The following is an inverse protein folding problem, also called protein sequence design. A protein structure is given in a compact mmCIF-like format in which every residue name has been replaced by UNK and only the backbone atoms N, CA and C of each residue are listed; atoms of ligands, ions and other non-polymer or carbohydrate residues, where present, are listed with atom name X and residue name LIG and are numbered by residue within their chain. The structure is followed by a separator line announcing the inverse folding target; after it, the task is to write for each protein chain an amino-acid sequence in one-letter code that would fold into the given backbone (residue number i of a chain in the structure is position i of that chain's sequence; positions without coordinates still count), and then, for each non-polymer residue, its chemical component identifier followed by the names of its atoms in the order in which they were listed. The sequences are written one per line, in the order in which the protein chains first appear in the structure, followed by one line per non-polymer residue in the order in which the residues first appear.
data_IF_708737562997
#
_entry.id   IF_708737562997
#
_cell.length_a   1.000
_cell.length_b   1.000
_cell.length_c   1.000
_cell.angle_alpha   90.00
_cell.angle_beta   90.00
_cell.angle_gamma   90.00
#
_symmetry.space_group_name_H-M   'P 1'
#
loop_
_entity.id
_entity.type
_entity.pdbx_description
1 polymer ?
#
# COMPACT_ATOMS: atom_id res chain seq x y z
N UNK A 1 -36.44 84.07 -13.98
CA UNK A 1 -36.00 82.77 -13.24
C UNK A 1 -35.73 83.26 -11.65
N UNK A 2 -37.37 82.44 -11.19
CA UNK A 2 -36.85 82.61 -9.57
C UNK A 2 -35.41 82.04 -8.44
N UNK A 3 -35.09 82.35 -8.03
CA UNK A 3 -34.24 82.20 -6.67
C UNK A 3 -35.42 81.58 -5.42
N UNK A 4 -34.63 80.32 -5.45
CA UNK A 4 -35.72 79.65 -4.43
C UNK A 4 -33.86 78.96 -3.04
N UNK A 5 -34.02 79.42 -2.17
CA UNK A 5 -33.62 79.07 -1.26
C UNK A 5 -34.17 78.08 0.21
N UNK A 6 -33.03 77.19 0.29
CA UNK A 6 -33.55 76.57 1.69
C UNK A 6 -33.83 75.14 1.65
N UNK A 7 -33.70 74.31 1.98
CA UNK A 7 -33.41 73.94 3.73
C UNK A 7 -32.54 72.81 3.53
N UNK A 8 -31.96 72.90 4.95
CA UNK A 8 -30.95 72.30 5.16
C UNK A 8 -31.81 71.08 6.16
N UNK A 9 -30.83 69.72 6.43
CA UNK A 9 -31.40 68.55 6.74
C UNK A 9 -30.50 68.40 7.81
N UNK A 10 -30.88 67.83 8.90
CA UNK A 10 -30.12 67.16 10.28
C UNK A 10 -29.68 65.99 10.03
N UNK A 11 -28.37 66.06 10.32
CA UNK A 11 -27.62 64.33 10.18
C UNK A 11 -28.14 63.53 11.26
N UNK A 12 -28.44 62.82 10.56
CA UNK A 12 -29.06 61.16 11.65
C UNK A 12 -27.71 60.41 11.69
N UNK A 13 -26.87 60.40 12.26
CA UNK A 13 -25.34 59.61 12.66
C UNK A 13 -26.29 58.58 13.37
N UNK A 14 -25.78 57.25 12.47
CA UNK A 14 -26.34 56.26 12.73
C UNK A 14 -24.92 55.32 12.85
N UNK A 15 -24.62 55.42 14.61
CA UNK A 15 -23.20 54.64 14.75
C UNK A 15 -23.76 52.82 14.64
N UNK A 16 -23.45 52.27 13.90
CA UNK A 16 -23.39 51.16 13.89
C UNK A 16 -22.34 50.10 15.24
N UNK A 17 -22.90 49.76 15.86
CA UNK A 17 -22.39 48.59 17.00
C UNK A 17 -21.28 47.44 15.97
N UNK A 18 -19.86 48.01 15.86
CA UNK A 18 -18.76 47.56 15.31
C UNK A 18 -18.30 46.34 16.44
N UNK A 19 -18.72 45.07 16.45
CA UNK A 19 -18.97 44.16 17.24
C UNK A 19 -18.28 43.01 16.58
N UNK A 20 -17.53 43.21 15.88
CA UNK A 20 -16.74 41.90 15.19
C UNK A 20 -15.85 41.20 16.19
N UNK A 21 -15.77 40.29 16.63
CA UNK A 21 -14.99 39.16 17.68
C UNK A 21 -13.74 38.91 16.73
N UNK A 22 -12.81 39.01 18.11
CA UNK A 22 -11.46 39.44 17.69
C UNK A 22 -11.11 38.28 17.11
N UNK A 23 -9.86 38.67 16.13
CA UNK A 23 -9.41 38.13 15.60
C UNK A 23 -8.39 36.59 15.68
N UNK A 24 -8.50 36.31 17.26
CA UNK A 24 -8.16 34.98 17.47
C UNK A 24 -8.49 33.71 16.88
N UNK A 25 -9.93 33.64 16.69
CA UNK A 25 -10.51 32.47 16.95
C UNK A 25 -10.45 31.61 15.15
N UNK A 26 -9.73 32.30 14.51
CA UNK A 26 -9.78 32.34 13.07
C UNK A 26 -8.13 31.16 12.81
N UNK A 27 -7.77 31.19 13.51
CA UNK A 27 -6.86 30.79 13.70
C UNK A 27 -6.51 29.59 14.25
N UNK A 28 -7.16 29.29 15.35
CA UNK A 28 -7.19 27.57 15.64
C UNK A 28 -7.99 27.08 14.77
N UNK A 29 -9.34 27.46 13.84
CA UNK A 29 -10.29 26.83 13.25
C UNK A 29 -9.42 26.75 11.94
N UNK A 30 -8.17 27.19 11.60
CA UNK A 30 -7.53 27.15 10.54
C UNK A 30 -6.93 26.17 10.38
N UNK A 31 -5.77 25.57 12.24
CA UNK A 31 -5.15 25.21 12.47
C UNK A 31 -5.98 23.59 12.57
N UNK A 32 -6.98 23.56 12.69
CA UNK A 32 -7.39 22.53 13.04
C UNK A 32 -8.30 21.93 11.66
N UNK A 33 -8.87 22.58 10.70
CA UNK A 33 -8.61 22.31 9.22
C UNK A 33 -7.33 21.79 8.53
N UNK A 34 -6.14 22.21 8.93
CA UNK A 34 -4.59 22.20 8.26
C UNK A 34 -4.72 20.37 8.86
N UNK A 35 -4.85 20.09 10.12
CA UNK A 35 -4.67 18.70 10.92
C UNK A 35 -5.39 18.11 10.55
N UNK A 36 -6.61 18.18 10.11
CA UNK A 36 -7.81 17.22 9.54
C UNK A 36 -7.69 17.11 8.22
N UNK A 37 -7.55 18.24 7.40
CA UNK A 37 -6.80 17.82 5.75
C UNK A 37 -5.35 16.53 6.21
N UNK A 38 -4.54 17.06 6.55
CA UNK A 38 -3.52 15.75 6.85
C UNK A 38 -3.85 14.60 7.68
N UNK A 39 -4.81 14.66 8.35
CA UNK A 39 -5.21 13.10 8.14
C UNK A 39 -6.20 12.68 7.46
N UNK A 40 -6.52 13.14 6.49
CA UNK A 40 -7.48 12.99 5.57
C UNK A 40 -6.16 12.54 4.58
N UNK A 41 -5.26 13.47 4.04
CA UNK A 41 -4.48 12.69 3.04
C UNK A 41 -3.85 11.17 3.23
N UNK A 42 -3.71 10.86 4.62
CA UNK A 42 -2.63 9.63 4.70
C UNK A 42 -3.49 8.37 3.89
N UNK A 43 -4.78 8.44 3.95
CA UNK A 43 -5.54 7.24 3.79
C UNK A 43 -5.54 6.79 1.89
N UNK A 44 -4.51 7.37 1.26
CA UNK A 44 -4.92 7.72 -0.61
C UNK A 44 -3.77 6.44 -1.04
N UNK A 45 -2.91 6.07 -0.11
CA UNK A 45 -1.70 4.80 -0.09
C UNK A 45 -2.29 3.39 -0.96
N UNK A 46 -3.20 3.22 -1.96
CA UNK A 46 -3.95 2.52 -2.26
C UNK A 46 -3.04 1.15 -2.80
N UNK A 47 -2.28 0.00 -1.88
CA UNK A 47 -2.46 -0.86 -1.98
C UNK A 47 -3.30 -1.93 -1.24
N UNK A 48 -3.46 -2.99 -1.95
CA UNK A 48 -4.57 -3.73 -1.02
C UNK A 48 -3.77 -5.32 -0.70
N UNK A 49 -3.70 -5.37 0.41
CA UNK A 49 -3.51 -6.43 1.81
C UNK A 49 -4.75 -7.64 1.27
N UNK A 50 -4.11 -9.11 1.26
CA UNK A 50 -5.33 -9.76 1.41
C UNK A 50 -4.03 -11.01 2.36
N UNK A 51 -4.89 -11.23 3.66
CA UNK A 51 -4.20 -12.66 4.12
C UNK A 51 -5.26 -13.88 4.61
N UNK A 52 -4.81 -14.89 4.70
CA UNK A 52 -5.03 -15.93 5.02
C UNK A 52 -4.23 -16.67 6.28
N UNK A 53 -4.61 -17.14 7.22
CA UNK A 53 -4.29 -17.81 8.51
C UNK A 53 -5.16 -18.89 8.49
N UNK A 54 -4.37 -20.29 9.17
CA UNK A 54 -4.46 -21.22 10.10
C UNK A 54 -5.04 -20.75 11.26
N UNK A 55 -6.19 -21.70 11.59
CA UNK A 55 -7.37 -21.23 12.76
C UNK A 55 -6.21 -21.16 14.28
N UNK A 56 -5.23 -22.33 13.84
CA UNK A 56 -4.24 -23.03 15.16
C UNK A 56 -3.00 -21.71 14.91
N UNK A 57 -2.91 -21.19 14.16
CA UNK A 57 -1.37 -20.43 14.17
C UNK A 57 -1.15 -18.94 15.16
N UNK A 58 -0.64 -19.00 15.98
CA UNK A 58 0.09 -17.80 17.07
C UNK A 58 1.12 -18.05 16.56
N UNK A 59 1.44 -16.59 16.43
CA UNK A 59 3.01 -16.26 16.35
C UNK A 59 4.04 -16.52 16.95
N UNK A 60 3.16 -15.93 18.62
CA UNK A 60 3.75 -16.47 19.76
C UNK A 60 4.71 -17.61 20.21
N UNK A 61 4.19 -19.09 19.14
CA UNK A 61 4.22 -20.07 19.53
C UNK A 61 5.97 -20.45 18.72
N UNK A 62 6.06 -19.47 17.97
CA UNK A 62 7.58 -19.43 17.12
C UNK A 62 8.94 -18.63 17.69
N UNK A 63 10.06 -18.94 17.64
CA UNK A 63 11.19 -18.27 18.36
C UNK A 63 12.15 -17.64 17.31
N UNK A 64 12.48 -18.96 16.68
CA UNK A 64 12.91 -18.32 14.93
C UNK A 64 12.60 -18.31 13.77
N UNK A 65 13.18 -18.03 12.74
CA UNK A 65 12.66 -18.16 11.42
C UNK A 65 14.42 -18.30 10.51
N UNK A 66 13.72 -18.59 9.40
CA UNK A 66 14.56 -18.56 8.27
C UNK A 66 14.15 -18.39 6.81
N UNK A 67 15.15 -18.31 6.24
CA UNK A 67 14.19 -17.96 4.78
C UNK A 67 14.50 -19.77 3.93
N UNK A 68 13.40 -19.99 3.19
CA UNK A 68 13.15 -21.21 2.62
C UNK A 68 14.44 -21.01 1.37
N UNK A 69 14.89 -22.65 1.24
CA UNK A 69 16.21 -22.64 -0.07
C UNK A 69 15.08 -23.66 -1.08
N UNK A 70 15.55 -23.23 -2.32
CA UNK A 70 16.08 -22.21 -2.88
C UNK A 70 14.62 -21.17 -2.60
N UNK A 71 15.29 -19.88 -2.76
CA UNK A 71 13.83 -18.75 -2.82
C UNK A 71 13.62 -18.67 -4.13
N UNK A 72 12.64 -18.81 -4.14
CA UNK A 72 11.54 -18.69 -5.32
C UNK A 72 10.79 -17.80 -5.96
N UNK A 73 11.81 -16.70 -6.45
CA UNK A 73 11.18 -15.77 -7.46
C UNK A 73 10.61 -15.91 -8.45
N UNK A 74 9.43 -16.33 -8.89
CA UNK A 74 8.84 -17.06 -9.74
C UNK A 74 8.14 -15.48 -10.84
N UNK A 75 9.11 -15.27 -11.63
CA UNK A 75 8.34 -14.30 -12.37
C UNK A 75 8.31 -14.26 -13.90
N UNK A 76 7.03 -14.18 -14.55
CA UNK A 76 7.01 -13.83 -16.14
C UNK A 76 7.81 -13.55 -16.66
N UNK A 77 8.21 -12.29 -15.90
CA UNK A 77 9.77 -10.88 -16.39
C UNK A 77 11.03 -11.67 -16.20
N UNK A 78 11.51 -11.44 -17.09
CA UNK A 78 12.96 -11.84 -16.29
C UNK A 78 13.54 -10.53 -15.80
N UNK A 79 13.42 -9.67 -15.93
CA UNK A 79 13.71 -8.12 -15.59
C UNK A 79 13.64 -7.84 -13.68
N UNK A 80 12.75 -8.78 -13.07
CA UNK A 80 12.05 -8.79 -11.96
C UNK A 80 13.01 -9.52 -11.30
N UNK A 81 13.53 -10.70 -11.59
CA UNK A 81 14.50 -11.31 -10.92
C UNK A 81 16.06 -10.91 -10.68
N UNK A 82 16.11 -9.94 -10.43
CA UNK A 82 17.67 -8.96 -9.77
C UNK A 82 17.67 -9.33 -8.36
N UNK A 83 18.75 -9.79 -8.14
CA UNK A 83 19.14 -10.38 -7.00
C UNK A 83 19.27 -9.19 -5.76
N UNK A 84 19.10 -7.90 -6.30
CA UNK A 84 19.28 -7.05 -5.41
C UNK A 84 18.02 -6.79 -4.50
N UNK A 85 16.74 -7.25 -5.50
CA UNK A 85 15.12 -6.84 -4.70
C UNK A 85 15.04 -7.79 -4.07
N UNK A 86 15.44 -9.09 -4.48
CA UNK A 86 15.60 -10.64 -3.60
C UNK A 86 16.09 -9.64 -2.20
N UNK A 87 17.06 -9.47 -2.52
CA UNK A 87 17.90 -8.67 -0.91
C UNK A 87 17.26 -8.02 0.01
N UNK A 88 16.55 -6.76 -1.05
CA UNK A 88 15.87 -6.03 -0.11
C UNK A 88 14.72 -6.55 0.69
N UNK A 89 13.75 -7.25 0.03
CA UNK A 89 12.85 -8.10 0.26
C UNK A 89 13.03 -8.82 1.31
N UNK A 90 14.33 -9.70 1.48
CA UNK A 90 14.54 -10.46 2.78
C UNK A 90 15.26 -9.71 3.81
N UNK A 91 15.74 -8.62 3.66
CA UNK A 91 15.82 -7.58 4.73
C UNK A 91 14.81 -7.23 5.81
N UNK A 92 14.26 -6.85 4.26
CA UNK A 92 12.81 -5.72 5.07
C UNK A 92 12.12 -6.80 5.72
N UNK A 93 11.70 -8.22 5.50
CA UNK A 93 11.29 -9.18 6.06
C UNK A 93 11.90 -9.83 7.13
N UNK A 94 13.11 -9.77 7.30
CA UNK A 94 13.99 -10.39 8.51
C UNK A 94 13.72 -8.72 9.69
N UNK A 95 13.96 -7.58 9.20
CA UNK A 95 13.74 -6.27 9.91
C UNK A 95 12.51 -6.35 10.73
N UNK A 96 11.29 -6.57 10.02
CA UNK A 96 10.34 -6.68 10.50
C UNK A 96 9.77 -8.07 11.45
N UNK A 97 10.20 -8.93 11.20
CA UNK A 97 10.17 -10.48 11.80
C UNK A 97 11.04 -10.45 12.95
N UNK A 98 12.09 -9.74 12.96
CA UNK A 98 12.93 -9.40 14.04
C UNK A 98 12.07 -8.23 15.26
N UNK A 99 11.53 -7.21 14.64
CA UNK A 99 10.64 -7.01 15.18
C UNK A 99 9.64 -7.12 15.89
N UNK A 100 9.09 -8.01 15.51
CA UNK A 100 7.97 -8.85 16.39
C UNK A 100 8.95 -10.06 17.49
N UNK A 101 10.13 -10.15 17.67
CA UNK A 101 10.63 -10.37 18.60
C UNK A 101 11.16 -12.06 17.86
N UNK A 102 10.91 -12.77 16.43
CA UNK A 102 11.86 -13.48 16.25
C UNK A 102 13.41 -13.48 15.73
N UNK A 103 14.45 -14.75 16.03
CA UNK A 103 15.96 -14.61 15.80
C UNK A 103 15.41 -14.98 14.45
N UNK A 104 16.75 -14.61 13.84
CA UNK A 104 17.18 -15.52 12.52
C UNK A 104 18.05 -16.76 12.74
N UNK A 105 18.01 -17.39 12.60
CA UNK A 105 18.74 -18.74 12.41
C UNK A 105 19.56 -18.70 11.26
N UNK A 106 20.47 -19.22 10.97
CA UNK A 106 21.62 -19.88 10.23
C UNK A 106 21.79 -21.53 9.96
N UNK A 107 20.45 -22.09 9.05
CA UNK A 107 21.03 -23.68 9.41
C UNK A 107 19.57 -24.11 9.06
N UNK A 108 20.01 -25.31 8.41
CA UNK A 108 18.55 -26.29 8.13
C UNK A 108 17.98 -27.27 9.02
N UNK A 109 18.89 -27.13 10.61
CA UNK A 109 18.25 -27.65 11.33
C UNK A 109 16.55 -27.13 11.73
N UNK A 110 15.77 -28.45 11.84
CA UNK A 110 14.39 -27.81 12.26
C UNK A 110 14.60 -27.96 14.09
N UNK A 111 14.39 -26.72 13.97
CA UNK A 111 13.80 -26.99 15.68
C UNK A 111 13.07 -26.72 16.26
N UNK A 112 12.38 -27.19 17.49
CA UNK A 112 10.76 -26.41 18.12
C UNK A 112 11.10 -24.85 17.92
N UNK A 113 9.80 -24.53 17.13
CA UNK A 113 9.54 -22.92 17.27
C UNK A 113 10.11 -22.46 15.65
N UNK A 114 10.71 -23.09 15.08
CA UNK A 114 11.17 -22.73 13.72
C UNK A 114 10.11 -22.15 12.87
N UNK A 115 9.84 -21.41 12.44
CA UNK A 115 9.19 -20.80 11.55
C UNK A 115 10.41 -20.72 9.55
N UNK A 116 9.48 -21.55 8.75
CA UNK A 116 9.92 -21.04 7.40
C UNK A 116 9.50 -19.76 6.61
N UNK A 117 10.42 -19.10 6.31
CA UNK A 117 9.71 -17.79 5.27
C UNK A 117 9.38 -18.13 3.63
N UNK A 118 9.03 -17.93 2.87
CA UNK A 118 8.87 -18.20 1.38
C UNK A 118 8.20 -16.96 0.59
N UNK A 119 8.80 -16.10 0.11
CA UNK A 119 7.71 -15.24 -0.53
C UNK A 119 8.43 -15.59 -2.16
N UNK A 120 7.27 -15.10 -2.76
CA UNK A 120 6.78 -14.93 -4.72
C UNK A 120 6.98 -13.88 -5.10
N UNK A 121 7.33 -13.42 -6.12
CA UNK A 121 7.51 -12.25 -7.31
C UNK A 121 6.70 -12.44 -8.20
N UNK A 122 5.70 -11.98 -8.46
CA UNK A 122 5.00 -12.06 -9.56
C UNK A 122 4.71 -10.76 -10.53
N UNK A 123 5.34 -9.88 -12.29
CA UNK A 123 5.19 -9.04 -12.53
C UNK A 123 3.79 -9.71 -13.87
N UNK A 124 2.77 -9.02 -13.77
CA UNK A 124 2.45 -9.13 -14.93
C UNK A 124 1.51 -7.65 -15.65
N UNK A 125 2.16 -7.63 -17.33
CA UNK A 125 1.65 -6.59 -17.50
C UNK A 125 0.09 -6.59 -17.97
N UNK A 126 -0.48 -5.44 -17.48
CA UNK A 126 -2.18 -5.18 -17.97
C UNK A 126 -2.42 -4.24 -18.36
N UNK A 127 -3.62 -4.07 -19.11
CA UNK A 127 -4.31 -3.16 -19.67
C UNK A 127 -5.16 -2.56 -19.12
N UNK A 128 -5.23 -1.83 -18.55
CA UNK A 128 -6.48 -0.80 -18.00
C UNK A 128 -6.77 -0.27 -19.06
N UNK A 129 -8.29 -0.47 -19.41
CA UNK A 129 -9.42 0.36 -20.28
C UNK A 129 -10.48 1.46 -19.34
N UNK A 130 -9.48 2.85 -19.17
CA UNK A 130 -10.13 3.31 -18.29
C UNK A 130 -11.17 4.31 -19.34
N UNK A 131 -12.42 4.60 -19.27
CA UNK A 131 -13.75 5.52 -20.06
C UNK A 131 -12.81 6.72 -20.02
N UNK A 132 -12.54 6.99 -21.08
CA UNK A 132 -12.35 8.55 -21.32
C UNK A 132 -13.99 9.48 -20.83
N UNK A 133 -13.20 10.22 -19.52
CA UNK A 133 -14.58 11.52 -19.88
C UNK A 133 -15.20 11.91 -21.04
N UNK A 134 -16.23 12.00 -20.96
CA UNK A 134 -17.10 12.42 -22.20
C UNK A 134 -16.80 13.22 -22.71
N UNK A 135 -16.19 13.24 -23.85
CA UNK A 135 -15.36 14.65 -25.08
C UNK A 135 -16.83 15.22 -25.51
N UNK A 136 -17.26 15.58 -25.51
CA UNK A 136 -18.02 16.80 -25.98
C UNK A 136 -17.43 17.97 -27.26
N UNK A 137 -17.13 17.11 -28.27
CA UNK A 137 -16.71 17.80 -29.06
C UNK A 137 -17.43 18.50 -30.12
N UNK A 138 -16.80 19.89 -30.98
CA UNK A 138 -17.93 20.14 -32.08
C UNK A 138 -17.23 20.47 -32.88
N UNK A 139 -17.73 19.73 -34.56
CA UNK A 139 -17.02 19.19 -35.43
C UNK A 139 -17.65 19.58 -36.39
N UNK A 140 -17.09 20.47 -37.60
CA UNK A 140 -17.88 20.93 -38.91
C UNK A 140 -17.07 20.31 -39.90
N UNK A 141 -17.90 19.48 -40.34
CA UNK A 141 -18.02 18.22 -41.48
C UNK A 141 -19.15 18.63 -42.58
N UNK A 142 -18.66 18.55 -43.84
CA UNK A 142 -19.14 18.95 -45.07
C UNK A 142 -20.76 18.42 -45.03
N UNK A 143 -21.23 19.36 -44.56
CA UNK A 143 -22.58 18.90 -44.17
C UNK A 143 -23.30 18.97 -42.82
N UNK A 144 -23.19 20.08 -42.16
CA UNK A 144 -23.35 20.77 -40.76
C UNK A 144 -22.33 20.65 -39.80
N UNK A 145 -22.86 21.45 -38.56
CA UNK A 145 -22.39 21.16 -36.89
C UNK A 145 -23.22 20.17 -36.69
N UNK A 146 -21.78 19.05 -36.35
CA UNK A 146 -21.97 17.79 -35.61
C UNK A 146 -21.77 17.91 -34.12
N UNK A 147 -22.64 17.73 -33.02
CA UNK A 147 -22.41 17.69 -31.31
C UNK A 147 -22.55 16.03 -31.25
N UNK A 148 -21.64 15.59 -30.91
CA UNK A 148 -21.04 14.17 -30.66
C UNK A 148 -20.14 14.07 -29.70
N UNK A 149 -20.65 12.90 -28.73
CA UNK A 149 -19.19 12.34 -27.86
C UNK A 149 -18.26 11.26 -28.48
N UNK A 150 -17.35 11.43 -28.29
CA UNK A 150 -16.12 10.78 -28.58
C UNK A 150 -16.46 9.31 -26.94
N UNK A 151 -16.40 8.45 -27.01
CA UNK A 151 -15.93 7.31 -26.35
C UNK A 151 -14.89 6.94 -26.56
N UNK A 152 -14.10 7.26 -26.06
CA UNK A 152 -12.20 6.78 -26.58
C UNK A 152 -12.09 6.14 -25.80
N UNK A 153 -11.70 4.75 -25.99
CA UNK A 153 -11.13 3.81 -24.21
C UNK A 153 -9.88 4.08 -24.94
N UNK A 154 -9.18 4.81 -24.05
CA UNK A 154 -7.57 4.58 -24.29
C UNK A 154 -6.86 3.42 -23.86
N UNK A 155 -6.38 2.30 -24.32
CA UNK A 155 -5.51 1.41 -23.69
C UNK A 155 -4.62 2.33 -22.81
N UNK A 156 -4.64 1.73 -21.26
CA UNK A 156 -2.99 2.58 -20.58
C UNK A 156 -2.80 1.12 -19.93
N UNK A 157 -1.81 1.09 -20.45
CA UNK A 157 -0.47 -0.45 -20.40
C UNK A 157 0.40 0.04 -19.07
N UNK A 158 0.13 -0.79 -17.60
CA UNK A 158 0.50 -0.48 -16.66
C UNK A 158 0.89 -2.03 -16.04
N UNK A 159 2.19 -2.09 -15.56
CA UNK A 159 2.55 -2.81 -14.65
C UNK A 159 2.17 -3.19 -13.87
N UNK A 160 1.56 -4.42 -13.19
CA UNK A 160 0.98 -4.58 -11.92
C UNK A 160 1.90 -5.63 -11.16
N UNK A 161 2.72 -5.26 -9.94
CA UNK A 161 3.13 -6.78 -8.91
C UNK A 161 2.18 -7.32 -8.22
N UNK A 162 2.38 -8.42 -8.26
CA UNK A 162 2.31 -9.02 -7.13
C UNK A 162 2.95 -9.54 -6.13
N UNK A 163 2.99 -9.36 -4.65
CA UNK A 163 4.09 -10.20 -3.45
C UNK A 163 3.44 -10.98 -3.10
N UNK A 164 3.41 -12.12 -2.68
CA UNK A 164 2.84 -13.00 -1.99
C UNK A 164 4.21 -13.30 -1.05
N UNK A 165 4.10 -13.61 0.52
CA UNK A 165 4.50 -13.85 1.49
C UNK A 165 4.01 -15.41 1.99
N UNK A 166 4.99 -16.56 2.50
CA UNK A 166 4.21 -17.70 3.05
C UNK A 166 5.10 -17.80 4.18
N UNK A 167 4.12 -17.65 5.43
CA UNK A 167 5.03 -18.45 6.44
C UNK A 167 4.30 -19.93 6.38
N UNK A 168 5.50 -20.56 7.22
CA UNK A 168 5.65 -22.71 6.91
C UNK A 168 5.98 -23.08 8.02
N UNK A 169 5.56 -23.81 8.63
CA UNK A 169 6.12 -24.98 10.04
C UNK A 169 6.65 -25.73 9.28
N UNK A 170 7.84 -26.57 9.47
CA UNK A 170 8.72 -27.37 9.55
C UNK A 170 7.66 -28.95 9.71
N UNK A 171 7.46 -29.49 8.38
CA UNK A 171 6.99 -31.06 8.98
C UNK A 171 7.89 -31.34 10.03
N UNK A 172 7.60 -32.18 10.93
CA UNK A 172 8.22 -33.44 11.57
C UNK A 172 8.46 -34.46 10.18
N UNK A 173 9.77 -34.71 10.06
CA UNK A 173 10.65 -36.02 9.61
C UNK A 173 9.53 -36.80 9.69
N UNK A 174 8.74 -37.77 8.79
CA UNK A 174 8.06 -39.01 9.38
C UNK A 174 9.04 -39.89 9.05
N UNK A 175 9.12 -40.48 10.65
CA UNK A 175 10.34 -41.60 11.06
C UNK A 175 10.60 -42.65 10.08
N UNK A 176 10.57 -42.49 8.80
CA UNK A 176 10.44 -43.44 7.24
C UNK A 176 11.14 -42.84 6.73
N UNK A 177 12.91 -43.10 7.10
CA UNK A 177 14.11 -43.21 6.31
C UNK A 177 14.49 -42.50 5.00
N UNK A 178 13.69 -41.65 4.69
CA UNK A 178 13.87 -40.87 3.28
C UNK A 178 14.26 -39.16 3.55
N UNK A 179 15.82 -39.47 4.07
CA UNK A 179 16.46 -38.24 4.37
C UNK A 179 17.03 -37.75 3.54
N UNK A 180 16.66 -38.13 2.18
CA UNK A 180 16.83 -37.05 1.13
C UNK A 180 16.48 -35.85 1.04
N UNK A 181 17.29 -35.18 0.55
CA UNK A 181 16.89 -33.52 0.32
C UNK A 181 16.21 -32.61 -0.02
N UNK A 182 14.57 -32.55 0.39
CA UNK A 182 13.35 -32.48 0.18
C UNK A 182 13.99 -31.23 0.33
N UNK A 183 13.22 -30.01 -0.67
CA UNK A 183 12.93 -28.63 -0.84
C UNK A 183 11.92 -28.55 0.25
N UNK A 184 12.57 -27.38 1.28
CA UNK A 184 11.49 -26.56 2.34
C UNK A 184 10.26 -26.87 1.76
N UNK A 185 10.21 -26.47 0.67
CA UNK A 185 8.43 -26.67 0.31
C UNK A 185 7.88 -27.54 0.66
N UNK A 186 8.56 -28.62 0.13
CA UNK A 186 7.97 -29.97 0.34
C UNK A 186 7.70 -30.77 2.07
N UNK A 187 8.44 -30.23 2.78
CA UNK A 187 8.97 -30.68 4.07
C UNK A 187 7.95 -29.44 4.99
N UNK A 188 7.44 -28.96 4.68
CA UNK A 188 6.53 -27.66 5.23
C UNK A 188 5.11 -27.82 5.11
N UNK A 189 4.66 -27.22 5.95
CA UNK A 189 3.05 -26.92 5.58
C UNK A 189 2.70 -25.27 5.88
N UNK A 190 2.45 -24.70 4.93
CA UNK A 190 1.80 -23.34 5.18
C UNK A 190 0.70 -23.15 6.10
N UNK A 191 1.15 -22.17 6.88
CA UNK A 191 0.31 -21.49 8.50
C UNK A 191 -0.21 -20.13 8.34
N UNK A 192 0.23 -19.56 7.27
CA UNK A 192 0.18 -18.20 6.88
C UNK A 192 0.25 -17.64 5.61
N UNK A 193 -0.48 -17.10 5.16
CA UNK A 193 -0.38 -16.63 3.59
C UNK A 193 -0.88 -15.18 2.88
N UNK A 194 0.16 -14.11 2.89
CA UNK A 194 -0.48 -12.35 2.66
C UNK A 194 0.51 -12.49 1.26
N UNK A 195 -0.70 -11.66 0.55
CA UNK A 195 -0.29 -11.39 -0.72
C UNK A 195 -0.87 -9.56 -0.61
N UNK A 196 -0.05 -8.86 -1.14
CA UNK A 196 0.11 -7.40 -1.95
C UNK A 196 -0.03 -7.61 -3.60
N UNK A 197 -0.87 -6.05 -3.40
CA UNK A 197 -0.59 -5.99 -5.16
C UNK A 197 -0.40 -4.45 -5.23
N UNK A 198 1.70 -4.33 -5.71
CA UNK A 198 1.88 -2.97 -5.44
C UNK A 198 3.32 -3.02 -6.62
N UNK A 199 3.48 -2.18 -7.14
CA UNK A 199 4.76 -1.84 -8.03
C UNK A 199 6.04 -1.95 -6.82
N UNK A 200 6.65 -2.82 -7.41
CA UNK A 200 8.14 -2.93 -6.17
C UNK A 200 9.15 -2.33 -6.96
N UNK A 201 9.31 -1.46 -8.12
CA UNK A 201 10.31 -0.58 -8.97
C UNK A 201 9.73 0.81 -9.03
N UNK A 202 10.78 0.91 -7.88
CA UNK A 202 10.58 2.99 -8.30
C UNK A 202 11.49 3.07 -9.46
N UNK A 203 11.53 4.78 -9.24
CA UNK A 203 12.08 5.90 -10.40
C UNK A 203 13.74 5.64 -10.04
N UNK A 204 13.72 5.27 -8.64
CA UNK A 204 15.10 5.46 -8.29
C UNK A 204 15.34 3.91 -7.27
N UNK A 205 16.33 3.78 -6.78
CA UNK A 205 17.03 2.82 -5.83
C UNK A 205 16.14 3.16 -4.90
N UNK A 206 16.10 3.81 -3.59
CA UNK A 206 16.01 4.77 -2.55
C UNK A 206 14.22 4.54 -2.82
N UNK A 207 13.52 5.01 -3.39
CA UNK A 207 12.18 4.91 -3.81
C UNK A 207 11.29 3.26 -3.84
N UNK A 208 12.12 2.41 -4.88
CA UNK A 208 12.36 1.06 -4.11
C UNK A 208 12.32 0.11 -3.02
N UNK A 209 13.27 0.91 -2.44
CA UNK A 209 13.40 0.00 -0.87
C UNK A 209 12.35 0.48 -0.14
N UNK A 210 11.75 1.68 -0.49
CA UNK A 210 10.94 2.37 0.56
C UNK A 210 9.31 1.82 0.25
N UNK A 211 9.13 1.80 -1.09
CA UNK A 211 8.11 0.36 -1.62
C UNK A 211 8.34 -0.39 -0.75
N UNK A 212 9.55 -1.40 -0.85
CA UNK A 212 9.58 -2.99 -0.27
C UNK A 212 9.42 -3.00 1.07
N UNK A 213 9.56 -1.64 1.87
CA UNK A 213 9.78 -1.27 3.31
C UNK A 213 8.38 -1.56 3.44
N UNK A 214 7.41 -0.68 2.95
CA UNK A 214 5.88 -0.06 3.47
C UNK A 214 5.37 -1.42 3.11
N UNK A 215 5.57 -1.97 1.77
CA UNK A 215 4.55 -3.41 1.70
C UNK A 215 4.87 -4.45 2.22
N UNK A 216 6.05 -4.73 2.88
CA UNK A 216 6.31 -5.83 3.40
C UNK A 216 6.02 -5.53 5.16
N UNK A 217 5.86 -4.13 5.48
CA UNK A 217 5.46 -3.76 7.02
C UNK A 217 3.77 -4.14 6.93
N UNK A 218 3.32 -3.46 5.99
CA UNK A 218 1.32 -3.85 5.96
C UNK A 218 1.33 -5.08 5.96
N UNK A 219 2.04 -5.92 5.20
CA UNK A 219 1.79 -7.51 5.17
C UNK A 219 1.78 -8.38 6.27
N UNK A 220 2.98 -7.92 6.74
CA UNK A 220 3.13 -8.18 8.53
C UNK A 220 2.40 -7.97 9.11
N UNK A 221 2.06 -6.78 9.73
CA UNK A 221 1.34 -6.09 10.31
C UNK A 221 -0.33 -6.82 10.52
N UNK A 222 -0.33 -7.53 9.86
CA UNK A 222 -1.97 -8.79 9.80
C UNK A 222 -1.11 -9.70 10.62
N UNK A 223 -0.03 -10.04 10.74
CA UNK A 223 0.30 -11.02 11.32
C UNK A 223 0.70 -10.82 12.79
N UNK A 224 1.19 -9.49 13.28
CA UNK A 224 1.22 -9.26 14.50
C UNK A 224 0.15 -10.03 15.10
N UNK A 225 0.53 -10.30 16.49
CA UNK A 225 -0.57 -10.17 17.56
C UNK A 225 -1.57 -9.11 18.03
N UNK A 226 -2.36 -9.00 17.97
CA UNK A 226 -3.40 -7.90 18.26
C UNK A 226 -2.81 -7.70 19.72
N UNK A 227 -2.70 -6.62 20.47
CA UNK A 227 -2.13 -6.32 21.45
C UNK A 227 -3.50 -6.35 22.60
N UNK A 228 -4.50 -7.32 22.52
CA UNK A 228 -5.29 -6.74 23.07
C UNK A 228 -6.04 -8.50 23.53
N UNK A 229 -5.28 -9.37 22.92
CA UNK A 229 -5.54 -10.94 23.65
C UNK A 229 -5.20 -11.06 24.61
#
# INVERSE_FOLDING_TARGET
MRKTNMRALPSITQALPANLPSAGTGRLLQAGLIALILMLLQACAGYSVKTDKDDGFALADYSTFRFAEPVTAVTKSADLVNPLVVNRIQEAIAKELKAMGLEQTPGAEASEGLLIVDFTLQSEERVRYRPSTLSLGFGVRRGGLLMGGARDVLPEDYTSGRFAVELRKPRPAALDGDAEARSDKVASEVVWFGVANHNFLGMSANDSQQQVDEVVRALLEEVRPSAED
#
